data_IF_487862003818
#
_entry.id   IF_487862003818
#
_cell.length_a   1.000
_cell.length_b   1.000
_cell.length_c   1.000
_cell.angle_alpha   90.00
_cell.angle_beta   90.00
_cell.angle_gamma   90.00
#
_symmetry.space_group_name_H-M   'P 1'
#
loop_
_entity.id
_entity.type
_entity.pdbx_description
1 polymer ?
#
# COMPACT_ATOMS: atom_id res chain seq x y z
N UNK A 1 -8.70 13.36 -14.61
CA UNK A 1 -7.78 12.60 -13.57
C UNK A 1 -8.16 10.70 -14.08
N UNK A 2 -7.52 9.97 -14.69
CA UNK A 2 -7.22 8.31 -14.60
C UNK A 2 -6.73 7.96 -13.32
N UNK A 3 -8.06 7.09 -12.61
CA UNK A 3 -7.23 6.26 -11.81
C UNK A 3 -6.04 5.67 -11.94
N UNK A 4 -5.16 5.37 -11.21
CA UNK A 4 -3.48 4.62 -11.37
C UNK A 4 -4.67 2.87 -11.49
N UNK A 5 -4.37 2.35 -12.63
CA UNK A 5 -4.43 1.03 -12.66
C UNK A 5 -3.93 0.12 -12.22
N UNK A 6 -4.84 -0.59 -11.08
CA UNK A 6 -4.60 -1.32 -10.02
C UNK A 6 -3.30 -2.37 -10.93
N UNK A 7 -1.74 -2.45 -10.45
CA UNK A 7 -1.05 -2.97 -10.80
C UNK A 7 -1.40 -4.92 -10.93
N UNK A 8 -2.66 -5.35 -10.84
CA UNK A 8 -2.95 -6.75 -11.28
C UNK A 8 -3.68 -6.49 -12.53
N UNK A 9 -4.39 -5.49 -13.08
CA UNK A 9 -5.03 -5.06 -14.38
C UNK A 9 -3.98 -4.47 -15.57
N UNK A 10 -2.70 -3.90 -14.80
CA UNK A 10 -1.52 -3.65 -15.82
C UNK A 10 -1.26 -5.05 -16.23
N UNK A 11 -0.87 -5.95 -15.37
CA UNK A 11 -0.48 -7.22 -15.82
C UNK A 11 -1.25 -7.95 -16.32
N UNK A 12 -2.67 -8.10 -16.28
CA UNK A 12 -3.81 -8.68 -17.25
C UNK A 12 -3.35 -8.38 -18.34
N UNK A 13 -3.53 -6.76 -18.60
CA UNK A 13 -3.44 -6.16 -20.16
C UNK A 13 -1.86 -6.42 -20.82
N UNK A 14 -0.70 -6.40 -20.30
CA UNK A 14 0.54 -6.86 -20.62
C UNK A 14 0.22 -8.75 -20.95
N UNK A 15 -0.22 -9.25 -19.86
CA UNK A 15 -0.26 -10.73 -20.87
C UNK A 15 -1.17 -11.03 -22.02
N UNK A 16 -2.02 -10.48 -22.46
CA UNK A 16 -3.27 -10.19 -23.03
C UNK A 16 -2.09 -9.41 -23.97
N UNK A 17 -1.22 -8.48 -24.32
CA UNK A 17 -0.37 -7.61 -25.35
C UNK A 17 0.56 -8.80 -25.31
N UNK A 18 1.10 -9.84 -24.79
CA UNK A 18 1.80 -10.84 -25.05
C UNK A 18 1.18 -11.80 -25.86
N UNK A 19 -0.22 -12.30 -25.32
CA UNK A 19 -0.33 -13.57 -26.80
C UNK A 19 -0.97 -12.76 -27.78
N UNK A 20 -0.95 -11.59 -27.89
CA UNK A 20 -1.50 -11.07 -29.52
C UNK A 20 -0.11 -11.15 -30.39
N UNK A 21 0.91 -11.48 -29.69
CA UNK A 21 2.60 -10.76 -30.35
C UNK A 21 2.95 -12.29 -30.35
N UNK A 22 2.63 -13.32 -30.02
CA UNK A 22 2.98 -14.82 -29.64
C UNK A 22 3.39 -14.82 -31.11
N UNK A 23 4.24 -16.18 -31.37
CA UNK A 23 4.72 -16.54 -32.62
C UNK A 23 3.87 -18.20 -33.39
N UNK A 24 3.34 -18.44 -32.02
CA UNK A 24 2.24 -19.33 -32.20
C UNK A 24 1.48 -19.77 -31.30
N UNK A 25 0.16 -20.58 -31.93
CA UNK A 25 -0.93 -20.72 -31.11
C UNK A 25 -0.61 -20.81 -29.61
N UNK A 26 0.22 -22.33 -29.39
CA UNK A 26 0.41 -22.77 -27.65
C UNK A 26 1.23 -21.56 -27.05
N UNK A 27 1.99 -20.82 -27.65
CA UNK A 27 2.37 -19.22 -26.72
C UNK A 27 0.95 -18.64 -26.56
N UNK A 28 0.56 -18.28 -27.61
CA UNK A 28 -0.54 -17.18 -27.36
C UNK A 28 -1.79 -17.58 -26.36
N UNK A 29 -2.18 -19.01 -26.32
CA UNK A 29 -3.05 -19.66 -25.13
C UNK A 29 -2.13 -19.38 -23.88
N UNK A 30 -0.73 -20.09 -23.70
CA UNK A 30 -0.17 -20.03 -22.58
C UNK A 30 -0.54 -18.59 -22.11
N UNK A 31 -0.16 -17.28 -22.81
CA UNK A 31 -0.71 -15.85 -22.11
C UNK A 31 -1.75 -15.33 -21.85
N UNK A 32 -2.58 -16.11 -22.69
CA UNK A 32 -4.09 -16.12 -22.39
C UNK A 32 -4.35 -16.65 -20.93
N UNK A 33 -4.15 -17.92 -20.89
CA UNK A 33 -4.09 -18.84 -19.68
C UNK A 33 -3.93 -18.02 -18.62
N UNK A 34 -2.50 -17.31 -18.79
CA UNK A 34 -1.90 -16.60 -17.55
C UNK A 34 -2.88 -15.34 -17.34
N UNK A 35 -3.36 -14.76 -18.41
CA UNK A 35 -4.50 -13.62 -18.04
C UNK A 35 -5.62 -13.92 -17.33
N UNK A 36 -6.22 -15.06 -17.15
CA UNK A 36 -7.19 -15.57 -16.76
C UNK A 36 -7.17 -15.89 -15.80
N UNK A 37 -6.11 -16.84 -15.48
CA UNK A 37 -5.75 -16.80 -14.02
C UNK A 37 -5.81 -15.35 -12.91
N UNK A 38 -4.97 -14.34 -13.87
CA UNK A 38 -5.04 -13.09 -12.76
C UNK A 38 -6.16 -12.57 -13.04
N UNK A 39 -7.51 -13.08 -13.79
CA UNK A 39 -8.71 -12.33 -13.90
C UNK A 39 -9.39 -13.27 -12.70
N UNK A 40 -9.33 -14.27 -12.77
CA UNK A 40 -10.06 -15.25 -11.55
C UNK A 40 -9.68 -14.64 -10.24
N UNK A 41 -8.49 -14.61 -9.99
CA UNK A 41 -8.03 -13.62 -8.80
C UNK A 41 -8.68 -12.80 -8.61
N UNK A 42 -8.91 -11.98 -9.52
CA UNK A 42 -9.45 -10.62 -9.12
C UNK A 42 -11.29 -10.72 -8.76
N UNK A 43 -12.04 -11.98 -9.16
CA UNK A 43 -12.92 -11.94 -9.00
C UNK A 43 -13.16 -13.40 -7.78
N UNK A 44 -12.00 -13.68 -7.26
CA UNK A 44 -11.75 -14.52 -6.44
C UNK A 44 -13.02 -15.75 -7.18
N UNK A 45 -12.50 -16.67 -8.10
CA UNK A 45 -12.87 -17.41 -8.46
C UNK A 45 -11.36 -18.85 -8.94
N UNK A 46 -11.33 -19.82 -9.39
CA UNK A 46 -10.83 -21.14 -9.46
C UNK A 46 -11.43 -21.92 -10.53
N UNK A 47 -11.07 -21.39 -11.89
CA UNK A 47 -11.30 -22.74 -13.00
C UNK A 47 -9.88 -23.64 -13.08
N UNK A 48 -9.17 -23.88 -12.04
CA UNK A 48 -8.43 -24.48 -12.35
C UNK A 48 -8.56 -26.14 -13.29
N UNK A 49 -9.81 -26.86 -13.12
CA UNK A 49 -10.17 -27.73 -13.62
C UNK A 49 -10.16 -27.33 -14.99
N UNK A 50 -11.23 -26.74 -15.39
CA UNK A 50 -10.96 -26.11 -16.90
C UNK A 50 -10.07 -26.66 -17.86
N UNK A 51 -8.52 -26.13 -16.83
CA UNK A 51 -7.35 -26.54 -17.55
C UNK A 51 -6.24 -27.86 -17.08
N UNK A 52 -7.45 -28.29 -16.59
CA UNK A 52 -7.02 -30.12 -16.30
C UNK A 52 -6.29 -30.59 -17.98
N UNK A 53 -6.95 -30.62 -18.89
CA UNK A 53 -7.02 -31.03 -19.80
C UNK A 53 -5.93 -30.65 -20.65
N UNK A 54 -5.41 -29.48 -20.77
CA UNK A 54 -4.47 -28.75 -21.28
C UNK A 54 -3.02 -28.84 -21.09
N UNK A 55 -2.28 -28.65 -21.99
CA UNK A 55 -0.84 -28.90 -22.15
C UNK A 55 -0.45 -28.31 -21.08
N UNK A 56 0.95 -29.25 -19.93
CA UNK A 56 1.44 -28.76 -19.11
C UNK A 56 1.71 -27.53 -18.92
N UNK A 57 1.89 -27.09 -20.13
CA UNK A 57 2.89 -25.44 -19.96
C UNK A 57 1.97 -24.58 -19.83
N UNK A 58 0.04 -24.75 -20.67
CA UNK A 58 -0.67 -24.03 -20.29
C UNK A 58 -1.36 -23.97 -19.03
N UNK A 59 -1.46 -24.94 -18.40
CA UNK A 59 -2.06 -25.16 -17.01
C UNK A 59 -1.38 -24.65 -15.81
N UNK A 60 0.06 -24.68 -16.23
CA UNK A 60 1.08 -24.01 -15.26
C UNK A 60 1.01 -22.38 -15.40
N UNK A 61 1.06 -21.90 -16.62
CA UNK A 61 0.66 -20.19 -16.53
C UNK A 61 -0.85 -20.46 -16.70
N UNK A 62 -1.37 -20.63 -16.38
CA UNK A 62 -2.71 -20.48 -15.57
C UNK A 62 -2.38 -20.37 -13.98
N UNK A 63 -2.06 -21.16 -13.47
CA UNK A 63 -1.53 -21.93 -12.29
C UNK A 63 -0.73 -20.38 -11.32
N UNK A 64 0.39 -19.55 -12.04
CA UNK A 64 1.13 -19.04 -12.22
C UNK A 64 0.03 -17.70 -11.91
N UNK A 65 -0.68 -17.35 -13.15
CA UNK A 65 -1.52 -16.02 -12.87
C UNK A 65 -2.23 -15.98 -11.83
N UNK A 66 -2.98 -17.07 -11.18
CA UNK A 66 -4.24 -16.80 -10.20
C UNK A 66 -3.26 -16.79 -8.94
N UNK A 67 -2.23 -17.75 -8.87
CA UNK A 67 -1.25 -17.34 -7.26
C UNK A 67 -0.46 -15.82 -7.93
N UNK A 68 -0.08 -15.96 -8.32
CA UNK A 68 0.99 -13.92 -8.41
C UNK A 68 -0.44 -13.22 -8.36
N UNK A 69 -1.83 -12.96 -8.85
CA UNK A 69 -3.22 -12.50 -8.52
C UNK A 69 -3.45 -12.35 -7.07
N UNK A 70 -3.21 -13.75 -6.83
CA UNK A 70 -3.83 -13.77 -5.37
C UNK A 70 -2.70 -12.90 -4.16
N UNK A 71 -1.52 -13.05 -4.61
CA UNK A 71 -0.65 -12.60 -4.01
C UNK A 71 -0.59 -10.84 -3.94
N UNK A 72 -0.34 -10.18 -5.35
CA UNK A 72 -0.68 -9.03 -5.26
C UNK A 72 -1.86 -8.49 -4.88
N UNK A 73 -2.89 -9.22 -4.49
CA UNK A 73 -4.08 -8.45 -3.70
C UNK A 73 -4.16 -8.64 -2.12
N UNK A 74 -3.45 -9.51 -1.89
CA UNK A 74 -2.98 -9.89 -0.73
C UNK A 74 -1.77 -8.77 -0.06
N UNK A 75 -0.97 -8.05 -1.12
CA UNK A 75 0.05 -7.07 -0.89
C UNK A 75 -0.77 -5.51 -0.79
N UNK A 76 -1.66 -5.65 -1.43
CA UNK A 76 -2.35 -4.62 -1.58
C UNK A 76 -3.27 -4.15 -0.31
N UNK A 77 -4.04 -5.00 -0.08
CA UNK A 77 -4.83 -5.50 1.46
C UNK A 77 -3.75 -4.69 2.41
N UNK A 78 -2.67 -5.67 2.76
CA UNK A 78 -1.55 -5.13 3.91
C UNK A 78 -1.12 -3.74 3.84
N UNK A 79 -0.57 -3.20 2.61
CA UNK A 79 -0.71 -2.02 2.45
C UNK A 79 -1.46 -1.15 3.05
N UNK A 80 -2.85 -1.11 2.70
CA UNK A 80 -3.75 -0.06 3.16
C UNK A 80 -4.30 -0.15 4.63
N UNK A 81 -3.79 -1.57 5.22
CA UNK A 81 -4.23 -1.57 6.68
C UNK A 81 -2.95 -1.01 7.20
N UNK A 82 -1.56 -0.92 6.55
CA UNK A 82 -0.54 -0.40 6.94
C UNK A 82 -0.75 1.16 7.45
N UNK A 83 -0.87 1.73 6.40
CA UNK A 83 -1.42 3.30 5.76
C UNK A 83 -2.86 3.72 6.86
N UNK A 84 -3.60 2.78 7.23
CA UNK A 84 -4.94 3.65 7.95
C UNK A 84 -4.27 3.26 9.49
N UNK A 85 -3.56 2.69 9.98
CA UNK A 85 -2.97 2.28 11.01
C UNK A 85 -1.93 3.41 11.67
N UNK A 86 -1.19 3.79 10.47
CA UNK A 86 -0.47 5.56 10.98
C UNK A 86 -1.54 6.09 11.37
N UNK A 87 -1.11 6.05 13.23
CA UNK A 87 -1.53 7.43 14.39
C UNK A 87 -1.27 8.82 13.04
N UNK A 88 -2.19 9.67 13.22
CA UNK A 88 -1.79 10.83 13.04
C UNK A 88 -1.19 11.52 14.19
N UNK A 89 -0.18 11.77 13.82
CA UNK A 89 0.64 12.49 14.72
C UNK A 89 -0.05 13.93 15.14
N UNK A 90 -0.45 14.35 16.24
CA UNK A 90 -0.94 15.69 16.34
C UNK A 90 0.16 16.78 16.13
N UNK A 91 0.01 17.01 14.77
CA UNK A 91 0.49 18.80 14.43
C UNK A 91 0.89 19.34 16.05
N UNK A 92 2.17 19.35 16.65
CA UNK A 92 2.31 20.17 17.98
C UNK A 92 2.42 21.90 17.01
N UNK A 93 1.22 22.32 17.48
CA UNK A 93 0.96 24.12 16.85
C UNK A 93 2.39 24.72 17.71
N UNK A 94 3.21 25.11 17.16
CA UNK A 94 5.00 25.54 18.13
C UNK A 94 4.58 26.95 18.34
N UNK A 95 3.36 27.43 18.93
CA UNK A 95 2.59 29.21 19.02
C UNK A 95 2.53 29.06 20.27
N UNK A 96 3.19 28.12 21.42
CA UNK A 96 2.28 28.75 22.84
C UNK A 96 3.90 28.85 23.87
N UNK A 97 5.08 29.31 23.32
CA UNK A 97 6.07 29.37 24.03
C UNK A 97 6.95 30.74 23.97
N UNK A 98 5.86 31.54 24.72
CA UNK A 98 6.86 33.25 25.03
C UNK A 98 5.65 34.03 25.75
N UNK A 99 5.63 34.10 26.85
CA UNK A 99 4.97 35.23 28.00
C UNK A 99 5.37 33.96 29.45
N UNK A 100 6.59 34.24 30.52
CA UNK A 100 6.50 35.68 30.87
C UNK A 100 7.84 35.61 31.87
N UNK A 101 8.51 35.77 31.24
CA UNK A 101 10.07 36.69 32.57
C UNK A 101 10.95 37.66 32.14
N UNK A 102 10.29 38.40 32.89
CA UNK A 102 11.23 40.04 32.71
C UNK A 102 9.71 40.93 32.88
N UNK A 103 9.41 41.74 34.28
CA UNK A 103 10.82 42.59 34.98
C UNK A 103 9.83 42.19 36.70
N UNK A 104 10.79 42.85 37.06
CA UNK A 104 10.31 43.67 38.57
C UNK A 104 12.40 44.41 39.09
N UNK A 105 12.76 45.23 38.73
CA UNK A 105 14.41 45.60 39.57
C UNK A 105 13.45 45.78 40.85
N UNK A 106 14.62 46.23 41.47
CA UNK A 106 14.84 47.00 42.46
C UNK A 106 13.63 47.99 43.55
N UNK A 107 13.48 47.62 44.96
CA UNK A 107 13.87 48.51 45.56
C UNK A 107 14.79 47.93 47.00
N UNK A 108 15.75 48.38 47.19
CA UNK A 108 16.35 48.30 48.49
C UNK A 108 16.04 50.12 49.69
N UNK A 109 15.41 49.98 50.67
CA UNK A 109 16.19 51.17 51.39
C UNK A 109 16.56 49.96 52.80
N UNK A 110 17.38 50.35 53.47
CA UNK A 110 17.87 51.06 55.18
C UNK A 110 17.52 51.09 55.92
N UNK A 111 17.39 50.34 57.07
CA UNK A 111 17.78 50.66 58.49
C UNK A 111 16.46 50.90 58.90
N UNK A 112 15.94 49.93 60.29
CA UNK A 112 15.74 50.39 61.47
C UNK A 112 15.95 49.15 62.44
N UNK A 113 17.00 48.95 63.49
CA UNK A 113 16.83 48.77 64.65
C UNK A 113 15.77 48.73 65.48
N UNK A 114 15.61 47.30 66.16
CA UNK A 114 14.93 47.51 67.77
C UNK A 114 15.36 46.22 68.21
N UNK A 115 15.59 45.83 69.63
CA UNK A 115 15.85 44.85 70.27
C UNK A 115 14.72 44.12 70.61
N UNK A 116 14.92 43.10 71.51
CA UNK A 116 14.36 42.31 72.82
C UNK A 116 13.45 40.99 72.24
N UNK A 117 13.78 39.85 72.64
CA UNK A 117 13.98 39.21 74.13
C UNK A 117 15.07 38.01 74.16
#
# INVERSE_FOLDING_TARGET
MGQPIPPITARIEWCRQRSRQAGSEPEADSWQAEADGLRDAVMSRDHSEDYRLCSPEIRERYSLGLQDGIAMLQTTRVRQANHATAPGIPQADPRIELKTRSEVNDELPTMQRVRSL
#
